data_IF_398570462149
#
_entry.id   IF_398570462149
#
_cell.length_a   1.000
_cell.length_b   1.000
_cell.length_c   1.000
_cell.angle_alpha   90.00
_cell.angle_beta   90.00
_cell.angle_gamma   90.00
#
_symmetry.space_group_name_H-M   'P 1'
#
loop_
_entity.id
_entity.type
_entity.pdbx_description
1 polymer ?
#
# COMPACT_ATOMS: atom_id res chain seq x y z
N UNK A 1 -6.10 16.22 -5.44
CA UNK A 1 -6.17 16.56 -6.87
C UNK A 1 -4.87 15.27 -7.17
N UNK A 2 -3.91 15.82 -5.84
CA UNK A 2 -2.57 14.48 -5.78
C UNK A 2 -2.91 13.08 -5.50
N UNK A 3 -3.46 13.28 -4.61
CA UNK A 3 -4.03 11.94 -4.41
C UNK A 3 -4.18 10.89 -5.53
N UNK A 4 -5.39 11.77 -6.36
CA UNK A 4 -6.06 11.49 -7.51
C UNK A 4 -4.87 11.03 -8.92
N UNK A 5 -3.62 12.36 -9.02
CA UNK A 5 -2.46 12.13 -9.47
C UNK A 5 -1.73 10.14 -9.02
N UNK A 6 -1.60 10.49 -7.66
CA UNK A 6 -0.64 8.99 -7.70
C UNK A 6 -1.91 7.40 -7.88
N UNK A 7 -2.21 7.80 -8.12
CA UNK A 7 -3.50 6.67 -8.37
C UNK A 7 -3.54 6.56 -9.73
N UNK A 8 -3.69 7.44 -10.51
CA UNK A 8 -3.60 6.84 -12.18
C UNK A 8 -1.98 7.07 -12.48
N UNK A 9 -1.43 7.63 -12.13
CA UNK A 9 0.09 7.06 -12.22
C UNK A 9 0.33 5.49 -11.94
N UNK A 10 -0.39 5.28 -10.75
CA UNK A 10 0.19 4.22 -10.24
C UNK A 10 -0.53 3.05 -11.46
N UNK A 11 -1.49 2.75 -11.93
CA UNK A 11 -2.53 2.76 -12.60
C UNK A 11 -1.94 2.47 -14.05
N UNK A 12 -1.30 3.77 -14.49
CA UNK A 12 -0.75 3.67 -15.76
C UNK A 12 0.63 2.47 -15.69
N UNK A 13 1.54 2.44 -14.44
CA UNK A 13 2.30 1.53 -14.56
C UNK A 13 2.17 0.08 -14.55
N UNK A 14 0.80 -0.23 -13.69
CA UNK A 14 0.00 -1.84 -14.42
C UNK A 14 -0.04 -1.88 -15.43
N UNK A 15 -0.16 -1.28 -16.23
CA UNK A 15 -0.46 -1.44 -17.99
C UNK A 15 0.46 -1.35 -18.30
N UNK A 16 1.51 -1.23 -18.17
CA UNK A 16 3.08 -1.27 -19.28
C UNK A 16 2.95 -2.91 -19.74
N UNK A 17 3.18 -2.80 -21.18
CA UNK A 17 3.29 -4.23 -21.82
C UNK A 17 4.75 -4.68 -21.39
N UNK A 18 5.31 -4.33 -20.90
CA UNK A 18 6.98 -4.53 -20.64
C UNK A 18 7.05 -5.51 -19.07
N UNK A 19 5.92 -5.84 -18.32
CA UNK A 19 5.70 -5.44 -17.01
C UNK A 19 5.31 -4.31 -16.17
N UNK A 20 5.23 -4.04 -14.93
CA UNK A 20 5.07 -3.26 -13.93
C UNK A 20 6.60 -2.74 -13.48
N UNK A 21 6.58 -1.36 -13.51
CA UNK A 21 7.25 -1.06 -12.57
C UNK A 21 7.38 -0.75 -11.00
N UNK A 22 7.82 -2.26 -10.34
CA UNK A 22 7.97 -2.57 -9.19
C UNK A 22 8.19 -1.03 -7.98
N UNK A 23 9.59 -0.52 -8.41
CA UNK A 23 9.91 0.41 -8.14
C UNK A 23 9.15 1.90 -7.89
N UNK A 24 8.71 2.10 -9.34
CA UNK A 24 7.55 3.48 -9.71
C UNK A 24 6.41 2.81 -8.66
N UNK A 25 5.95 2.16 -8.32
CA UNK A 25 4.43 1.50 -8.24
C UNK A 25 4.57 2.19 -6.49
N UNK A 26 6.14 1.24 -5.86
CA UNK A 26 6.26 1.25 -4.66
C UNK A 26 6.22 3.09 -4.08
N UNK A 27 7.13 3.80 -5.38
CA UNK A 27 7.11 5.00 -4.54
C UNK A 27 5.98 6.22 -4.59
N UNK A 28 5.01 5.86 -5.89
CA UNK A 28 3.76 6.11 -5.76
C UNK A 28 2.92 5.72 -4.70
N UNK A 29 3.06 4.63 -4.05
CA UNK A 29 2.26 3.98 -2.92
C UNK A 29 2.79 4.73 -1.49
N UNK A 30 3.98 5.08 -1.53
CA UNK A 30 4.54 5.98 -0.78
C UNK A 30 4.21 7.26 -0.30
N UNK A 31 3.95 7.99 -2.12
CA UNK A 31 3.49 8.92 -2.03
C UNK A 31 1.80 9.38 -1.55
N UNK A 32 1.25 8.61 -1.90
CA UNK A 32 0.01 8.32 -1.33
C UNK A 32 -0.48 8.69 -0.20
N UNK A 33 0.30 7.71 0.65
CA UNK A 33 0.20 7.65 1.80
C UNK A 33 0.96 9.03 2.50
N UNK A 34 2.04 9.35 2.18
CA UNK A 34 2.36 10.62 2.77
C UNK A 34 1.93 11.97 2.70
N UNK A 35 0.58 12.00 1.86
CA UNK A 35 -0.09 13.59 1.57
C UNK A 35 -1.23 13.02 2.21
N UNK A 36 -1.96 11.79 2.29
CA UNK A 36 -2.58 11.97 3.18
C UNK A 36 -2.33 11.62 4.52
N UNK A 37 -1.10 11.50 5.14
CA UNK A 37 -0.66 12.17 6.55
C UNK A 37 -0.64 13.61 7.31
N UNK A 38 0.02 13.98 5.41
CA UNK A 38 0.03 15.81 5.61
C UNK A 38 -1.56 16.67 5.67
N UNK A 39 -2.44 15.80 4.90
CA UNK A 39 -3.61 16.25 4.85
C UNK A 39 -4.37 16.20 5.97
N UNK A 40 -3.83 15.76 7.24
CA UNK A 40 -4.32 15.35 8.66
C UNK A 40 -4.46 16.72 8.94
N UNK A 41 -3.01 17.27 9.10
CA UNK A 41 -3.25 18.33 9.56
C UNK A 41 -2.30 19.08 11.28
N UNK A 42 -2.09 17.52 11.06
CA UNK A 42 -1.61 17.02 12.84
C UNK A 42 -0.39 16.80 12.49
N UNK A 43 1.10 17.63 12.89
CA UNK A 43 2.40 17.62 12.52
C UNK A 43 2.58 16.07 13.56
N UNK A 44 2.17 15.81 15.02
CA UNK A 44 2.70 15.07 15.56
C UNK A 44 2.10 13.55 14.72
N UNK A 45 0.83 13.29 14.38
CA UNK A 45 0.36 12.32 13.55
C UNK A 45 0.60 12.09 12.36
N UNK A 46 1.41 12.94 11.70
CA UNK A 46 2.43 13.37 10.49
C UNK A 46 4.27 12.58 10.87
N UNK A 47 4.29 12.93 11.95
CA UNK A 47 5.43 12.42 12.42
C UNK A 47 5.84 11.05 12.39
N UNK A 48 4.78 10.45 13.48
CA UNK A 48 4.62 9.54 13.74
C UNK A 48 4.17 8.06 12.87
N UNK A 49 3.54 8.70 11.88
CA UNK A 49 2.97 7.88 10.92
C UNK A 49 4.35 7.95 9.83
N UNK A 50 4.88 8.61 9.44
CA UNK A 50 6.62 8.63 8.73
C UNK A 50 7.35 7.64 9.31
N UNK A 51 7.89 7.94 10.83
CA UNK A 51 8.36 6.75 11.15
C UNK A 51 8.18 5.25 11.41
N UNK A 52 6.82 5.27 11.48
CA UNK A 52 5.96 4.00 11.44
C UNK A 52 6.51 3.55 9.60
N UNK A 53 5.87 4.00 9.25
CA UNK A 53 5.56 4.02 7.15
C UNK A 53 6.98 3.38 7.51
N UNK A 54 8.13 3.78 7.37
CA UNK A 54 9.35 2.95 7.29
C UNK A 54 9.83 1.62 7.66
N UNK A 55 9.16 1.23 9.16
CA UNK A 55 8.79 -0.32 8.98
C UNK A 55 7.40 -0.70 8.33
N UNK A 56 7.00 -0.25 7.67
CA UNK A 56 5.47 -0.31 7.13
C UNK A 56 6.42 -0.67 5.63
N UNK A 57 7.01 0.20 4.90
CA UNK A 57 7.67 0.19 3.55
C UNK A 57 8.38 -0.82 3.20
N UNK A 58 8.91 -1.64 4.36
CA UNK A 58 9.74 -2.59 3.83
C UNK A 58 8.87 -4.04 3.98
N UNK A 59 7.71 -3.87 4.52
CA UNK A 59 6.57 -4.97 4.63
C UNK A 59 5.67 -4.48 3.33
N UNK A 60 5.52 -3.55 3.11
CA UNK A 60 4.51 -2.89 1.50
C UNK A 60 5.61 -3.59 0.44
N UNK A 61 6.85 -3.41 -0.08
CA UNK A 61 7.39 -3.40 -0.67
C UNK A 61 7.30 -4.83 -0.86
N UNK A 62 7.78 -5.91 -0.21
CA UNK A 62 6.97 -7.03 -0.34
C UNK A 62 5.87 -7.39 -1.22
N UNK A 63 4.77 -6.60 -0.51
CA UNK A 63 3.08 -6.55 -0.86
C UNK A 63 3.42 -6.88 -2.21
N UNK A 64 3.85 -5.34 -2.64
CA UNK A 64 3.74 -4.65 -4.14
C UNK A 64 4.54 -5.82 -5.20
N UNK A 65 5.31 -6.49 -4.54
CA UNK A 65 6.38 -7.15 -5.40
C UNK A 65 4.67 -8.40 -6.13
N UNK A 66 4.22 -8.79 -5.46
CA UNK A 66 3.22 -9.38 -6.59
C UNK A 66 1.85 -8.69 -6.89
N UNK A 67 1.59 -8.88 -8.25
CA UNK A 67 0.93 -8.15 -9.04
C UNK A 67 -0.10 -7.72 -8.37
N UNK A 68 -0.90 -9.01 -8.50
CA UNK A 68 -2.32 -9.03 -8.17
C UNK A 68 -2.78 -8.15 -7.05
N UNK A 69 -1.98 -7.99 -5.62
CA UNK A 69 -2.10 -7.41 -4.49
C UNK A 69 -1.85 -5.96 -4.80
N UNK A 70 -0.74 -5.39 -6.15
CA UNK A 70 -0.46 -4.29 -6.64
C UNK A 70 -2.09 -3.65 -6.82
N UNK A 71 -2.36 -4.20 -7.83
CA UNK A 71 -3.68 -3.98 -8.28
C UNK A 71 -4.73 -3.58 -7.27
N UNK A 72 -4.93 -5.01 -6.40
CA UNK A 72 -6.07 -4.64 -5.38
C UNK A 72 -5.90 -3.47 -4.31
N UNK A 73 -4.50 -2.96 -4.43
CA UNK A 73 -4.15 -2.04 -3.71
C UNK A 73 -4.58 -0.59 -3.84
N UNK A 74 -4.50 -0.73 -5.47
CA UNK A 74 -4.93 0.51 -5.86
C UNK A 74 -6.00 0.72 -6.24
N UNK A 75 -6.80 -0.34 -6.28
CA UNK A 75 -8.59 -0.19 -6.43
C UNK A 75 -9.31 0.12 -4.92
N UNK A 76 -8.31 -0.07 -4.07
CA UNK A 76 -8.76 0.05 -2.26
C UNK A 76 -7.88 1.70 -2.00
N UNK A 77 -6.98 1.75 -2.63
CA UNK A 77 -6.86 3.41 -2.83
C UNK A 77 -7.77 3.99 -3.53
N UNK A 78 -8.18 3.82 -4.17
CA UNK A 78 -9.20 4.48 -4.83
C UNK A 78 -10.59 4.71 -3.96
N UNK A 79 -11.04 3.76 -3.76
CA UNK A 79 -12.47 3.35 -2.72
C UNK A 79 -11.85 4.55 -1.76
N UNK A 80 -11.07 4.63 -1.22
CA UNK A 80 -10.85 5.41 -0.15
C UNK A 80 -10.81 6.90 -0.57
N UNK A 81 -9.79 7.17 -1.88
CA UNK A 81 -10.13 8.59 -2.37
C UNK A 81 -11.73 9.22 -2.10
N UNK A 82 -12.25 8.06 -3.17
CA UNK A 82 -13.63 8.38 -3.43
C UNK A 82 -14.54 8.70 -2.25
N UNK A 83 -14.47 8.42 -1.27
CA UNK A 83 -15.02 8.30 0.50
C UNK A 83 -14.77 9.68 0.60
N UNK A 84 -13.48 10.12 0.83
CA UNK A 84 -12.86 11.34 0.91
C UNK A 84 -13.90 12.66 0.59
N UNK A 85 -13.75 12.02 -1.29
CA UNK A 85 -14.29 13.51 -1.74
C UNK A 85 -15.74 12.96 -1.54
N UNK A 86 -16.62 12.32 -1.35
CA UNK A 86 -17.84 12.30 -1.02
C UNK A 86 -18.26 12.68 0.43
N UNK A 87 -17.25 13.34 1.21
CA UNK A 87 -16.85 13.90 2.42
C UNK A 87 -17.63 12.54 3.60
N UNK A 88 -17.48 11.59 3.53
CA UNK A 88 -17.81 10.80 4.19
C UNK A 88 -16.76 9.77 5.60
N UNK A 89 -16.50 10.11 6.23
CA UNK A 89 -14.96 10.23 6.92
C UNK A 89 -15.78 9.01 7.95
N UNK A 90 -16.07 8.47 8.04
CA UNK A 90 -16.66 7.06 8.90
C UNK A 90 -16.14 5.92 7.79
N UNK A 91 -17.16 6.29 6.21
CA UNK A 91 -16.56 5.27 5.14
C UNK A 91 -15.09 5.08 5.29
N UNK A 92 -14.55 6.39 4.91
CA UNK A 92 -12.88 6.48 4.51
C UNK A 92 -12.49 5.72 5.83
N UNK A 93 -12.30 6.35 6.94
CA UNK A 93 -11.58 5.57 7.89
C UNK A 93 -12.03 3.81 7.72
N UNK A 94 -13.28 3.20 7.60
CA UNK A 94 -13.50 1.74 7.52
C UNK A 94 -12.99 1.32 6.57
N UNK A 95 -12.57 1.74 5.39
CA UNK A 95 -11.74 1.58 4.28
C UNK A 95 -10.22 1.59 4.18
N UNK A 96 -10.03 2.74 4.85
CA UNK A 96 -8.57 2.29 5.62
C UNK A 96 -7.93 1.40 6.37
N UNK A 97 -9.00 0.89 7.58
CA UNK A 97 -8.79 0.26 7.95
C UNK A 97 -8.58 -1.18 7.21
N UNK A 98 -9.92 -1.43 6.52
CA UNK A 98 -9.45 -2.88 5.42
C UNK A 98 -8.35 -2.87 4.67
N UNK A 99 -8.10 -1.83 4.47
CA UNK A 99 -6.45 -1.66 3.51
C UNK A 99 -5.33 -2.36 4.42
N UNK A 100 -5.20 -1.88 5.27
CA UNK A 100 -4.18 -2.06 5.89
C UNK A 100 -4.04 -3.78 6.60
N UNK A 101 -5.42 -4.52 7.19
CA UNK A 101 -5.79 -5.63 7.20
C UNK A 101 -5.14 -6.54 6.05
N UNK A 102 -5.47 -6.34 5.07
CA UNK A 102 -5.37 -7.04 3.58
C UNK A 102 -3.93 -6.84 3.79
N UNK A 103 -3.32 -5.34 3.44
CA UNK A 103 -1.59 -5.46 3.49
C UNK A 103 -0.81 -5.95 4.77
N UNK A 104 -1.51 -7.06 5.60
CA UNK A 104 -1.13 -7.62 6.97
C UNK A 104 -1.19 -9.09 6.65
N UNK A 105 -2.56 -9.28 6.02
CA UNK A 105 -2.44 -10.56 5.92
C UNK A 105 -1.66 -11.27 4.28
N UNK A 106 -1.51 -10.03 3.96
CA UNK A 106 -0.60 -10.32 2.69
C UNK A 106 0.96 -10.79 3.26
N UNK A 107 1.37 -9.76 3.99
CA UNK A 107 2.75 -10.35 4.46
C UNK A 107 2.77 -11.65 5.84
N UNK A 108 1.83 -11.42 6.28
CA UNK A 108 2.04 -12.91 7.00
C UNK A 108 1.50 -13.99 6.05
N UNK A 109 1.22 -13.58 4.81
CA UNK A 109 1.33 -15.13 3.74
C UNK A 109 3.07 -15.38 3.20
N UNK A 110 3.31 -14.52 2.92
CA UNK A 110 4.54 -14.35 2.47
C UNK A 110 5.96 -15.07 3.80
N UNK A 111 5.19 -14.32 4.68
CA UNK A 111 6.35 -14.76 6.17
C UNK A 111 6.12 -16.57 5.88
N UNK A 112 4.85 -16.74 5.83
CA UNK A 112 4.71 -18.48 5.82
C UNK A 112 5.30 -19.35 4.79
N UNK A 113 5.37 -18.69 3.60
CA UNK A 113 6.13 -19.06 2.29
C UNK A 113 7.41 -19.30 2.75
N UNK A 114 7.89 -18.35 3.35
CA UNK A 114 9.57 -18.20 3.16
C UNK A 114 9.67 -19.05 4.54
N UNK A 115 8.92 -19.49 5.19
CA UNK A 115 9.48 -19.95 6.46
C UNK A 115 9.25 -21.32 5.91
N UNK A 116 8.33 -21.95 5.29
CA UNK A 116 8.38 -23.46 4.93
C UNK A 116 9.45 -23.71 3.87
N UNK A 117 9.88 -22.61 2.95
CA UNK A 117 10.91 -22.85 2.28
C UNK A 117 11.96 -23.04 2.80
N UNK A 118 12.41 -22.38 4.04
CA UNK A 118 13.49 -22.30 4.75
C UNK A 118 13.70 -23.55 5.36
N UNK A 119 12.39 -24.20 5.96
CA UNK A 119 12.32 -25.24 6.31
C UNK A 119 12.44 -26.77 5.22
N UNK A 120 12.22 -26.69 4.21
CA UNK A 120 12.52 -27.62 3.16
C UNK A 120 14.14 -27.72 2.84
N UNK A 121 14.75 -26.08 2.77
CA UNK A 121 16.15 -26.62 2.37
C UNK A 121 16.80 -26.98 4.00
N UNK A 122 16.31 -26.47 4.70
CA UNK A 122 17.09 -27.08 6.33
C UNK A 122 17.14 -28.54 6.39
N UNK A 123 16.31 -29.64 5.59
CA UNK A 123 16.29 -30.88 5.88
C UNK A 123 16.95 -31.51 4.77
N UNK A 124 17.92 -31.11 3.93
CA UNK A 124 18.52 -31.54 3.04
C UNK A 124 19.80 -32.06 3.79
#
# INVERSE_FOLDING_TARGET
>A
EELEETILLSEFQMKKENGYNKEQVTGLDGRFHTILYEASGSRMLCHVLTDFHRYVQMARKSSINVKARAEKSIEEHKAILQAIRDRNPDLAEQLAKEHIVHVMQNLKKIEEKHNQEEAKDGKN
#
